data_IF_111657210540
#
_entry.id   IF_111657210540
#
_cell.length_a   1.000
_cell.length_b   1.000
_cell.length_c   1.000
_cell.angle_alpha   90.00
_cell.angle_beta   90.00
_cell.angle_gamma   90.00
#
_symmetry.space_group_name_H-M   'P 1'
#
loop_
_entity.id
_entity.type
_entity.pdbx_description
1 polymer ?
#
# COMPACT_ATOMS: atom_id res chain seq x y z
N UNK A 1 -8.67 -9.13 9.82
CA UNK A 1 -8.49 -9.82 8.66
C UNK A 1 -9.23 -8.69 6.98
N UNK A 2 -8.92 -9.26 6.23
CA UNK A 2 -9.43 -8.36 5.04
C UNK A 2 -9.87 -9.83 4.05
N UNK A 3 -10.74 -10.23 3.34
CA UNK A 3 -11.15 -10.87 2.32
C UNK A 3 -11.78 -10.50 1.14
N UNK A 4 -12.07 -11.04 0.30
CA UNK A 4 -12.41 -10.70 -0.46
C UNK A 4 -13.75 -11.75 -1.24
N UNK A 5 -14.97 -11.62 -1.22
CA UNK A 5 -15.85 -12.99 -1.69
C UNK A 5 -17.29 -11.96 -2.05
N UNK A 6 -18.28 -13.02 -2.94
CA UNK A 6 -19.55 -12.57 -3.35
C UNK A 6 -20.46 -13.11 -2.53
N UNK A 7 -21.54 -12.68 -1.85
CA UNK A 7 -22.49 -12.42 -1.71
C UNK A 7 -22.90 -14.00 -2.32
N UNK A 8 -23.58 -15.05 -1.79
CA UNK A 8 -24.05 -16.46 -2.29
C UNK A 8 -25.78 -16.43 -1.64
N UNK A 9 -25.84 -16.41 -0.17
CA UNK A 9 -27.18 -16.31 0.25
C UNK A 9 -27.46 -15.44 1.22
N UNK A 10 -28.51 -14.91 1.77
CA UNK A 10 -29.11 -14.35 2.63
C UNK A 10 -30.33 -14.54 3.26
N UNK A 11 -30.14 -15.60 4.46
CA UNK A 11 -31.62 -16.00 5.15
C UNK A 11 -31.58 -15.65 6.53
N UNK A 12 -32.47 -16.47 6.99
CA UNK A 12 -32.81 -16.13 8.50
C UNK A 12 -32.30 -17.74 9.03
N UNK A 13 -31.94 -17.95 10.45
CA UNK A 13 -32.34 -18.98 11.19
C UNK A 13 -33.58 -19.43 11.51
N UNK A 14 -33.57 -20.48 12.30
CA UNK A 14 -35.14 -20.62 12.68
C UNK A 14 -35.44 -20.40 13.88
N UNK A 15 -34.48 -19.01 14.24
CA UNK A 15 -34.56 -18.52 15.33
C UNK A 15 -34.82 -16.73 14.99
N UNK A 16 -34.83 -16.89 14.16
CA UNK A 16 -35.27 -15.43 12.88
C UNK A 16 -33.78 -14.77 12.96
N UNK A 17 -32.50 -15.16 13.03
CA UNK A 17 -31.48 -14.19 13.14
C UNK A 17 -30.84 -14.67 11.47
N UNK A 18 -30.77 -12.98 11.04
CA UNK A 18 -30.25 -13.18 9.24
C UNK A 18 -28.72 -13.55 9.91
N UNK A 19 -28.27 -14.81 9.15
CA UNK A 19 -27.28 -15.47 8.08
C UNK A 19 -26.69 -15.23 6.39
N UNK A 20 -25.44 -14.77 6.79
CA UNK A 20 -24.87 -14.40 5.37
C UNK A 20 -23.47 -15.54 4.92
N UNK A 21 -23.66 -16.04 3.54
CA UNK A 21 -22.84 -16.81 3.01
C UNK A 21 -21.75 -15.71 2.06
N UNK A 22 -20.95 -16.28 2.24
CA UNK A 22 -19.82 -15.70 1.33
C UNK A 22 -19.02 -16.66 0.77
N UNK A 23 -19.03 -16.55 -0.74
CA UNK A 23 -17.56 -17.56 -1.81
C UNK A 23 -16.60 -16.57 -1.78
N UNK A 24 -15.20 -17.37 -1.23
CA UNK A 24 -14.21 -16.48 -1.46
C UNK A 24 -13.90 -16.43 -2.69
N UNK A 25 -12.87 -15.43 -2.81
CA UNK A 25 -12.34 -15.19 -4.39
C UNK A 25 -11.18 -16.09 -4.91
N UNK A 26 -10.43 -16.22 -3.47
CA UNK A 26 -8.81 -16.83 -3.26
C UNK A 26 -9.13 -17.99 -2.40
N UNK A 27 -8.71 -19.28 -3.07
CA UNK A 27 -8.26 -20.26 -2.32
C UNK A 27 -7.76 -20.45 -0.92
N UNK A 28 -6.57 -19.76 -1.41
CA UNK A 28 -5.60 -19.19 -0.13
C UNK A 28 -6.25 -18.38 0.93
N UNK A 29 -7.09 -17.86 0.87
CA UNK A 29 -7.61 -16.50 1.95
C UNK A 29 -8.39 -18.26 3.06
N UNK A 30 -8.19 -18.98 2.94
CA UNK A 30 -8.65 -19.53 4.08
C UNK A 30 -8.11 -19.88 5.07
N UNK A 31 -6.19 -19.58 4.64
CA UNK A 31 -5.50 -19.43 5.74
C UNK A 31 -6.02 -18.27 6.47
N UNK A 32 -6.44 -17.24 6.59
CA UNK A 32 -6.90 -16.25 7.15
C UNK A 32 -7.91 -16.82 8.43
N UNK A 33 -9.36 -17.26 8.03
CA UNK A 33 -9.89 -17.55 8.32
C UNK A 33 -9.92 -18.82 9.25
N UNK A 34 -9.30 -19.76 8.82
CA UNK A 34 -9.07 -20.68 9.86
C UNK A 34 -8.73 -20.87 11.29
N UNK A 35 -8.32 -19.74 11.75
CA UNK A 35 -7.62 -19.27 12.82
C UNK A 35 -9.21 -19.00 13.66
N UNK A 36 -10.20 -18.84 12.68
CA UNK A 36 -11.58 -18.61 13.79
C UNK A 36 -12.41 -19.74 13.96
N UNK A 37 -12.72 -19.99 15.33
CA UNK A 37 -13.31 -21.22 15.83
C UNK A 37 -14.88 -20.72 15.94
N UNK A 38 -15.64 -21.99 15.87
CA UNK A 38 -17.19 -22.01 15.41
C UNK A 38 -18.27 -21.18 16.37
N UNK A 39 -17.65 -20.41 17.57
CA UNK A 39 -18.31 -19.97 18.51
C UNK A 39 -17.75 -18.59 18.63
N UNK A 40 -16.74 -18.41 17.93
CA UNK A 40 -16.19 -17.11 17.99
C UNK A 40 -16.88 -15.64 17.79
N UNK A 41 -17.24 -14.98 18.61
CA UNK A 41 -18.32 -13.70 18.61
C UNK A 41 -17.23 -12.53 17.88
N UNK A 42 -17.21 -12.49 16.21
CA UNK A 42 -16.46 -11.59 15.31
C UNK A 42 -17.56 -10.36 15.06
N UNK A 43 -16.95 -9.02 15.65
CA UNK A 43 -16.92 -8.24 14.51
C UNK A 43 -16.69 -7.86 12.99
N UNK A 44 -17.89 -7.67 12.05
CA UNK A 44 -17.70 -7.96 11.02
C UNK A 44 -18.01 -6.30 10.01
N UNK A 45 -16.73 -6.29 9.52
CA UNK A 45 -17.22 -4.94 8.31
C UNK A 45 -17.14 -5.29 6.99
N UNK A 46 -18.29 -5.07 6.64
CA UNK A 46 -18.72 -5.29 4.76
C UNK A 46 -19.20 -4.39 4.52
N UNK A 47 -17.79 -3.99 3.28
CA UNK A 47 -18.36 -3.38 2.30
C UNK A 47 -18.15 -3.60 0.69
N UNK A 48 -18.57 -2.47 0.04
CA UNK A 48 -18.46 -3.18 -1.55
C UNK A 48 -17.32 -3.11 -2.36
N UNK A 49 -17.08 -4.14 -2.76
CA UNK A 49 -15.73 -4.69 -3.69
C UNK A 49 -15.21 -3.29 -4.32
N UNK A 50 -14.74 -2.25 -4.72
CA UNK A 50 -14.38 -0.84 -5.35
C UNK A 50 -13.81 -1.49 -6.64
N UNK A 51 -13.99 -1.33 -7.75
CA UNK A 51 -13.07 -2.38 -8.86
C UNK A 51 -12.06 -2.11 -8.60
N UNK A 52 -10.91 -3.05 -8.48
CA UNK A 52 -9.73 -3.19 -7.71
C UNK A 52 -8.52 -2.38 -8.94
N UNK A 53 -8.69 -1.58 -9.47
CA UNK A 53 -7.55 -0.66 -10.38
C UNK A 53 -6.69 -0.41 -9.18
N UNK A 54 -7.09 0.38 -8.61
CA UNK A 54 -6.00 1.54 -6.96
C UNK A 54 -5.57 0.52 -6.39
N UNK A 55 -6.02 -0.59 -5.82
CA UNK A 55 -5.63 -1.35 -4.91
C UNK A 55 -4.37 -2.93 -5.37
N UNK A 56 -5.02 -2.82 -6.72
CA UNK A 56 -4.07 -3.50 -7.59
C UNK A 56 -3.04 -2.85 -8.26
N UNK A 57 -3.08 -1.81 -8.92
CA UNK A 57 -1.88 -0.57 -8.57
C UNK A 57 -1.09 -0.55 -7.76
N UNK A 58 -1.19 -0.12 -6.51
CA UNK A 58 -0.82 -0.23 -5.64
C UNK A 58 0.32 -1.38 -4.84
N UNK A 59 -0.65 -2.65 -4.98
CA UNK A 59 0.20 -4.18 -4.58
C UNK A 59 1.46 -4.24 -5.98
N UNK A 60 1.09 -4.00 -6.51
CA UNK A 60 2.04 -3.83 -8.10
C UNK A 60 3.26 -3.07 -8.08
N UNK A 61 3.31 -1.47 -7.56
CA UNK A 61 3.96 -0.65 -7.32
C UNK A 61 4.84 -1.24 -6.10
N UNK A 62 4.59 -1.67 -5.06
CA UNK A 62 5.21 -1.59 -3.84
C UNK A 62 6.04 -3.45 -4.20
N UNK A 63 5.08 -3.68 -5.32
CA UNK A 63 5.92 -5.34 -5.78
C UNK A 63 7.26 -4.99 -5.93
N UNK A 64 6.89 -4.18 -7.31
CA UNK A 64 8.37 -3.38 -8.23
C UNK A 64 9.14 -2.96 -7.51
N UNK A 65 8.66 -2.09 -6.22
CA UNK A 65 10.14 -1.37 -5.06
C UNK A 65 10.44 -2.52 -4.55
N UNK A 66 9.95 -3.20 -3.86
CA UNK A 66 10.79 -4.45 -3.12
C UNK A 66 11.13 -5.39 -3.75
N UNK A 67 11.08 -5.40 -5.21
CA UNK A 67 12.28 -6.31 -6.20
C UNK A 67 13.32 -5.71 -6.54
N UNK A 68 13.12 -4.58 -6.95
CA UNK A 68 14.46 -3.27 -7.19
C UNK A 68 15.32 -3.39 -5.68
N UNK A 69 14.34 -2.93 -4.83
CA UNK A 69 15.06 -2.95 -3.48
C UNK A 69 16.63 -4.16 -3.07
N UNK A 70 15.25 -5.19 -3.45
CA UNK A 70 16.09 -6.40 -3.39
C UNK A 70 17.87 -6.62 -4.20
N UNK A 71 17.47 -6.50 -5.30
CA UNK A 71 18.24 -6.18 -6.48
C UNK A 71 19.69 -5.27 -6.04
N UNK A 72 19.45 -4.04 -5.84
CA UNK A 72 20.44 -2.73 -5.39
C UNK A 72 20.56 -2.84 -3.99
N UNK A 73 20.21 -3.69 -3.20
CA UNK A 73 20.53 -3.61 -1.66
C UNK A 73 20.80 -4.63 -0.90
N UNK A 74 20.27 -6.20 -2.13
CA UNK A 74 20.52 -7.12 -1.34
C UNK A 74 18.88 -7.88 -0.45
N UNK A 75 19.02 -7.14 0.75
CA UNK A 75 17.90 -7.51 1.97
C UNK A 75 16.89 -6.28 1.96
N UNK A 76 16.06 -6.40 1.43
CA UNK A 76 15.01 -5.28 1.53
C UNK A 76 14.43 -4.72 2.84
N UNK A 77 14.64 -3.86 2.74
CA UNK A 77 14.18 -3.53 4.49
C UNK A 77 12.91 -1.77 4.21
N UNK A 78 12.13 -2.01 5.09
CA UNK A 78 11.11 -1.04 5.31
C UNK A 78 11.52 0.58 4.40
N UNK A 79 12.90 0.93 5.69
CA UNK A 79 13.57 2.03 5.21
C UNK A 79 14.10 2.00 3.70
N UNK A 80 14.52 1.19 3.15
CA UNK A 80 15.52 1.35 1.58
C UNK A 80 13.89 1.26 0.07
N UNK A 81 12.98 0.95 1.03
CA UNK A 81 11.62 0.74 -0.22
C UNK A 81 11.35 1.97 0.22
N UNK A 82 10.94 2.74 1.12
CA UNK A 82 10.76 4.11 0.86
C UNK A 82 11.45 5.14 0.51
N UNK A 83 13.11 4.85 0.66
CA UNK A 83 13.95 5.77 0.03
C UNK A 83 13.37 5.50 -1.63
N UNK A 84 13.40 4.48 -1.96
CA UNK A 84 13.17 4.20 -3.24
C UNK A 84 11.98 4.66 -3.67
N UNK A 85 10.56 4.52 -3.09
CA UNK A 85 9.44 5.29 -3.33
C UNK A 85 9.44 6.74 -3.41
N UNK A 86 10.20 7.25 -2.21
CA UNK A 86 10.56 8.90 -2.36
C UNK A 86 11.07 9.53 -3.67
N UNK A 87 12.01 8.75 -4.39
CA UNK A 87 12.89 9.06 -5.32
C UNK A 87 11.78 8.84 -6.82
N UNK A 88 11.24 8.09 -6.50
CA UNK A 88 10.27 7.78 -8.04
C UNK A 88 8.88 8.77 -7.82
N UNK A 89 8.73 9.49 -6.80
CA UNK A 89 7.78 10.50 -6.30
C UNK A 89 8.22 11.77 -7.15
N UNK A 90 9.44 11.94 -6.71
CA UNK A 90 10.23 13.07 -6.57
C UNK A 90 10.45 13.03 -8.26
N UNK A 91 10.91 11.99 -9.12
CA UNK A 91 11.15 12.31 -10.32
C UNK A 91 9.65 12.22 -11.41
N UNK A 92 8.15 11.37 -10.90
CA UNK A 92 7.07 11.69 -11.52
C UNK A 92 6.63 12.86 -11.51
N UNK A 93 6.92 13.78 -10.77
CA UNK A 93 6.90 15.20 -10.23
C UNK A 93 5.21 16.11 -9.90
N UNK A 94 5.08 14.91 -8.59
CA UNK A 94 4.15 14.44 -7.87
C UNK A 94 4.25 15.83 -7.05
N UNK A 95 2.80 16.43 -6.60
CA UNK A 95 3.02 17.27 -5.86
C UNK A 95 3.56 16.94 -4.13
N UNK A 96 4.18 18.20 -3.99
CA UNK A 96 4.84 18.09 -2.30
C UNK A 96 4.85 19.57 -1.68
N UNK A 97 4.70 19.49 -0.44
CA UNK A 97 4.50 20.59 0.45
C UNK A 97 5.78 20.25 1.25
N UNK A 98 6.23 22.06 0.99
CA UNK A 98 7.33 22.16 2.01
C UNK A 98 6.90 23.06 3.79
N UNK A 99 7.03 21.86 4.65
CA UNK A 99 6.67 22.29 5.99
C UNK A 99 8.01 22.79 6.82
N UNK A 100 8.06 23.67 7.35
CA UNK A 100 8.89 23.41 8.37
C UNK A 100 8.49 23.33 9.73
N UNK A 101 9.25 22.81 10.46
CA UNK A 101 8.61 22.02 11.84
C UNK A 101 10.14 22.19 12.96
N UNK A 102 9.86 22.83 14.54
CA UNK A 102 10.85 22.42 15.03
C UNK A 102 11.45 21.39 15.35
N UNK A 103 12.97 21.19 15.60
CA UNK A 103 13.62 20.26 15.62
C UNK A 103 12.97 18.76 16.76
N UNK A 104 12.83 19.18 17.62
CA UNK A 104 12.19 18.68 18.94
C UNK A 104 10.92 17.71 18.50
N UNK A 105 10.39 18.45 17.60
CA UNK A 105 9.25 17.56 16.95
C UNK A 105 9.70 16.62 15.72
N UNK A 106 10.46 16.66 15.55
CA UNK A 106 11.34 15.61 14.22
C UNK A 106 10.54 14.18 14.89
N UNK A 107 10.62 13.65 15.71
CA UNK A 107 10.40 12.05 16.36
C UNK A 107 8.66 12.21 16.11
N UNK A 108 8.25 12.93 16.64
CA UNK A 108 6.15 12.77 16.28
C UNK A 108 6.10 12.91 14.66
N UNK A 109 6.95 13.93 14.26
CA UNK A 109 6.66 14.17 12.96
C UNK A 109 7.14 12.63 12.16
N UNK A 110 8.27 11.99 12.24
CA UNK A 110 8.21 10.98 11.32
C UNK A 110 7.07 9.64 12.18
N UNK A 111 6.27 9.76 13.24
CA UNK A 111 5.72 8.54 13.46
C UNK A 111 3.91 8.94 12.32
N UNK A 112 3.71 10.12 12.33
CA UNK A 112 2.80 10.39 11.97
C UNK A 112 2.60 10.80 10.05
N UNK A 113 3.90 10.82 9.26
CA UNK A 113 4.07 10.67 8.31
C UNK A 113 5.63 10.28 7.95
N UNK A 114 4.87 9.89 6.72
CA UNK A 114 6.31 8.64 6.42
C UNK A 114 6.96 8.95 4.97
N UNK A 115 6.52 9.79 4.13
CA UNK A 115 6.89 10.31 3.13
C UNK A 115 7.44 11.63 2.87
N UNK A 116 8.20 11.39 3.73
CA UNK A 116 9.40 13.05 4.37
C UNK A 116 10.98 13.33 3.24
N UNK A 117 11.43 13.99 2.99
CA UNK A 117 12.51 14.45 3.32
C UNK A 117 13.11 15.55 3.66
N UNK A 118 14.40 15.40 4.41
CA UNK A 118 14.77 16.41 5.16
C UNK A 118 15.44 17.88 4.13
N UNK A 119 15.13 18.48 3.77
CA UNK A 119 15.78 19.67 2.91
C UNK A 119 17.16 20.41 3.67
N UNK A 120 16.85 21.29 4.92
CA UNK A 120 17.79 21.90 5.13
C UNK A 120 17.14 21.67 7.13
N UNK A 121 18.62 21.83 7.89
CA UNK A 121 17.79 22.10 8.93
C UNK A 121 19.14 23.46 9.63
N UNK A 122 18.32 23.96 10.44
CA UNK A 122 19.19 25.27 10.60
C UNK A 122 18.52 25.78 12.13
N UNK A 123 19.46 25.82 13.15
CA UNK A 123 19.06 26.29 14.69
C UNK A 123 18.09 25.21 15.08
N UNK A 124 16.74 25.83 15.69
CA UNK A 124 15.91 24.20 16.33
C UNK A 124 14.56 24.35 15.39
N UNK A 125 14.95 24.83 13.95
CA UNK A 125 14.36 24.45 13.13
C UNK A 125 14.75 23.34 11.91
N UNK A 126 13.73 22.25 11.44
CA UNK A 126 13.89 21.33 10.11
C UNK A 126 13.27 22.30 8.82
N UNK A 127 13.51 21.82 7.33
CA UNK A 127 12.82 22.26 6.47
C UNK A 127 12.68 20.59 5.43
N UNK A 128 11.50 20.69 6.05
CA UNK A 128 11.17 19.24 5.39
C UNK A 128 10.02 19.40 4.06
N UNK A 129 10.28 18.56 3.03
CA UNK A 129 9.46 18.01 1.89
C UNK A 129 8.38 17.08 2.35
N UNK A 130 7.50 18.07 2.16
CA UNK A 130 6.12 16.36 2.49
C UNK A 130 5.69 15.79 0.94
N UNK A 131 5.43 14.31 1.22
CA UNK A 131 4.95 14.05 -0.20
C UNK A 131 3.75 13.51 0.19
N UNK A 132 2.67 13.83 -0.55
CA UNK A 132 1.36 12.99 -0.14
C UNK A 132 1.50 11.27 -0.47
N UNK A 133 0.52 10.52 0.18
CA UNK A 133 1.01 9.63 -0.33
C UNK A 133 0.16 8.65 -1.32
N UNK A 134 0.38 7.58 -1.62
CA UNK A 134 -0.01 7.22 -3.11
C UNK A 134 -1.57 6.83 -2.90
N UNK A 135 -2.18 6.78 -1.49
CA UNK A 135 -3.51 6.85 -1.42
C UNK A 135 -4.43 7.86 -1.88
N UNK A 136 -3.63 8.85 -2.22
CA UNK A 136 -4.02 10.30 -2.34
C UNK A 136 -3.92 10.68 -3.96
N UNK A 137 -3.06 9.61 -4.84
CA UNK A 137 -2.89 9.81 -6.36
C UNK A 137 -3.84 9.62 -7.07
N UNK A 138 -4.29 10.98 -7.71
CA UNK A 138 -5.41 10.45 -8.94
C UNK A 138 -5.02 9.08 -10.34
N UNK A 139 -5.62 9.14 -10.99
CA UNK A 139 -5.24 7.77 -11.84
C UNK A 139 -3.80 8.38 -13.11
N UNK A 140 -3.67 9.18 -13.01
CA UNK A 140 -2.86 9.83 -14.13
C UNK A 140 -1.62 9.71 -13.31
N UNK A 141 -1.30 10.29 -12.13
CA UNK A 141 -0.08 10.22 -10.95
C UNK A 141 0.27 9.07 -10.47
N UNK A 142 -0.86 8.15 -10.28
CA UNK A 142 -0.17 7.09 -10.20
C UNK A 142 0.16 5.72 -11.53
N UNK A 143 -0.11 6.18 -12.69
CA UNK A 143 0.04 5.26 -13.86
C UNK A 143 1.74 5.84 -13.98
N UNK A 144 2.29 6.92 -14.07
CA UNK A 144 3.23 7.85 -14.05
C UNK A 144 4.36 7.45 -13.11
N UNK A 145 4.19 6.89 -12.04
CA UNK A 145 4.79 6.53 -10.95
C UNK A 145 4.92 5.14 -11.06
N UNK A 146 4.00 4.06 -11.90
CA UNK A 146 4.61 2.89 -11.76
C UNK A 146 5.22 2.80 -13.09
N UNK A 147 5.32 3.59 -14.31
CA UNK A 147 5.92 3.72 -15.46
C UNK A 147 7.43 3.98 -15.14
N UNK A 148 7.57 5.04 -14.14
CA UNK A 148 8.88 5.18 -13.82
C UNK A 148 9.75 3.41 -13.35
N UNK A 149 8.79 3.12 -12.32
CA UNK A 149 9.38 1.78 -11.66
C UNK A 149 9.90 1.13 -12.42
N UNK A 150 8.67 0.66 -13.49
CA UNK A 150 8.86 -0.54 -14.33
C UNK A 150 10.13 -0.07 -15.31
N UNK A 151 10.73 1.34 -15.44
CA UNK A 151 11.69 1.84 -16.46
C UNK A 151 12.69 1.45 -15.46
N UNK A 152 12.87 1.75 -14.24
CA UNK A 152 14.31 1.53 -13.54
C UNK A 152 13.87 0.08 -13.16
N UNK A 153 13.07 -1.09 -13.25
CA UNK A 153 13.55 -2.52 -12.69
C UNK A 153 14.13 -2.98 -14.22
N UNK A 154 13.68 -2.47 -15.08
CA UNK A 154 14.57 -2.93 -16.61
C UNK A 154 15.48 -2.61 -16.42
N UNK A 155 16.37 -1.16 -16.09
CA UNK A 155 17.65 -0.98 -16.07
C UNK A 155 18.31 -1.63 -14.87
N UNK A 156 18.06 -2.06 -13.87
CA UNK A 156 18.73 -2.69 -13.30
C UNK A 156 18.84 -4.21 -12.96
N UNK A 157 18.23 -4.84 -14.08
CA UNK A 157 17.93 -5.98 -14.54
C UNK A 157 17.03 -6.93 -13.63
N UNK A 158 15.98 -6.31 -13.02
CA UNK A 158 14.68 -7.09 -12.46
C UNK A 158 13.99 -7.52 -13.62
N UNK A 159 13.62 -9.08 -14.14
CA UNK A 159 12.98 -9.46 -14.76
C UNK A 159 11.24 -9.15 -14.81
N UNK A 160 10.79 -8.18 -14.91
CA UNK A 160 9.26 -8.12 -15.30
C UNK A 160 8.47 -9.72 -15.53
N UNK A 161 8.51 -10.38 -14.64
CA UNK A 161 7.61 -11.87 -14.68
C UNK A 161 6.35 -11.54 -14.28
N UNK A 162 5.81 -10.63 -15.55
CA UNK A 162 4.09 -11.00 -14.92
C UNK A 162 3.53 -10.17 -13.89
N UNK A 163 3.63 -9.29 -12.86
CA UNK A 163 2.97 -8.66 -11.83
C UNK A 163 1.55 -8.72 -12.60
N UNK A 164 1.28 -8.66 -13.57
CA UNK A 164 -0.09 -8.61 -14.74
C UNK A 164 -1.06 -9.76 -13.87
N UNK A 165 -0.26 -10.73 -14.49
CA UNK A 165 -1.04 -12.43 -13.87
C UNK A 165 -1.01 -12.76 -12.23
N UNK A 166 -0.71 -11.67 -11.34
CA UNK A 166 -0.84 -12.29 -10.06
C UNK A 166 -2.25 -11.26 -9.30
N UNK A 167 -2.21 -9.71 -9.91
CA UNK A 167 -3.47 -9.07 -9.47
C UNK A 167 -4.03 -8.81 -10.60
#
# INVERSE_FOLDING_TARGET
>A
MKVKGRLKNLNYSIDGKPQVTFELERYLDINKIGEIKGDDLLNINISNAKKSRTLDQNNLLWAIISDIDKKVNGIPSEISRWDLYIQGIEEAGVEFEDVIIPKKSLKIFKQAFRAYKILDEKDDKILLRCFLGSSKFDTKQMTNLIDYFLKKASEVGVTIIDYTKEF
#
